data_IF_415350089913
#
_entry.id   IF_415350089913
#
_cell.length_a   1.000
_cell.length_b   1.000
_cell.length_c   1.000
_cell.angle_alpha   90.00
_cell.angle_beta   90.00
_cell.angle_gamma   90.00
#
_symmetry.space_group_name_H-M   'P 1'
#
loop_
_entity.id
_entity.type
_entity.pdbx_description
1 polymer ?
#
# COMPACT_ATOMS: atom_id res chain seq x y z
N UNK A 1 -48.45 10.72 -42.11
CA UNK A 1 -48.34 10.92 -43.50
C UNK A 1 -46.71 10.23 -43.14
N UNK A 2 -46.67 8.65 -44.00
CA UNK A 2 -46.64 8.92 -45.07
C UNK A 2 -45.48 9.62 -46.07
N UNK A 3 -44.77 9.53 -46.91
CA UNK A 3 -44.12 8.76 -47.61
C UNK A 3 -42.90 9.02 -48.41
N UNK A 4 -41.86 8.25 -48.62
CA UNK A 4 -41.34 8.22 -50.00
C UNK A 4 -39.80 7.10 -49.84
N UNK A 5 -39.90 6.15 -50.18
CA UNK A 5 -38.84 5.13 -50.43
C UNK A 5 -38.12 5.27 -51.77
N UNK A 6 -37.04 5.22 -52.16
CA UNK A 6 -36.89 3.99 -52.96
C UNK A 6 -35.07 3.95 -53.30
N UNK A 7 -34.59 2.90 -53.55
CA UNK A 7 -34.76 1.20 -53.62
C UNK A 7 -33.62 0.75 -53.42
N UNK A 8 -33.65 -0.60 -53.22
CA UNK A 8 -32.81 -2.21 -53.89
C UNK A 8 -32.36 -2.16 -54.98
N UNK A 9 -31.72 -2.76 -55.87
CA UNK A 9 -31.14 -3.45 -56.96
C UNK A 9 -29.86 -4.73 -56.31
N UNK A 10 -29.55 -5.37 -55.73
CA UNK A 10 -28.84 -6.72 -56.23
C UNK A 10 -27.49 -6.37 -57.55
N UNK A 11 -26.54 -7.21 -57.30
CA UNK A 11 -26.36 -8.34 -57.27
C UNK A 11 -24.85 -8.77 -56.83
N UNK A 12 -24.13 -10.11 -56.32
CA UNK A 12 -23.09 -10.53 -56.76
C UNK A 12 -22.65 -11.87 -55.68
N UNK A 13 -22.64 -12.41 -55.61
CA UNK A 13 -22.54 -13.81 -55.07
C UNK A 13 -21.04 -14.33 -55.33
N UNK A 14 -20.19 -15.77 -55.37
CA UNK A 14 -20.29 -16.41 -53.63
C UNK A 14 -18.93 -16.23 -52.87
N UNK A 15 -18.28 -17.19 -52.06
CA UNK A 15 -17.69 -18.01 -51.62
C UNK A 15 -16.11 -17.39 -51.51
N UNK A 16 -15.81 -17.56 -49.94
CA UNK A 16 -14.83 -18.65 -49.89
C UNK A 16 -14.91 -18.47 -48.41
N UNK A 17 -15.40 -19.59 -47.96
CA UNK A 17 -14.91 -20.49 -46.44
C UNK A 17 -13.71 -20.62 -45.95
N UNK A 18 -13.76 -20.52 -44.79
CA UNK A 18 -12.83 -21.21 -43.44
C UNK A 18 -13.49 -20.81 -42.26
N UNK A 19 -14.21 -21.55 -41.28
CA UNK A 19 -14.28 -21.78 -40.15
C UNK A 19 -13.39 -21.21 -39.24
N UNK A 20 -14.10 -20.13 -38.88
CA UNK A 20 -13.85 -19.77 -37.29
C UNK A 20 -15.13 -19.72 -36.84
N UNK A 21 -14.74 -21.24 -35.78
CA UNK A 21 -15.61 -21.84 -35.04
C UNK A 21 -15.39 -21.17 -33.85
N UNK A 22 -17.11 -21.03 -33.48
CA UNK A 22 -17.43 -20.75 -32.28
C UNK A 22 -16.49 -21.64 -30.94
N UNK A 23 -16.41 -20.82 -30.34
CA UNK A 23 -15.72 -21.27 -29.13
C UNK A 23 -15.18 -20.06 -27.56
N UNK A 24 -16.58 -19.57 -27.50
CA UNK A 24 -17.20 -19.05 -25.94
C UNK A 24 -16.35 -20.27 -25.33
N UNK A 25 -15.95 -20.42 -24.69
CA UNK A 25 -15.37 -21.09 -23.00
C UNK A 25 -14.89 -20.46 -22.26
N UNK A 26 -15.14 -20.25 -20.99
CA UNK A 26 -14.93 -19.46 -20.23
C UNK A 26 -13.75 -20.02 -19.40
N UNK A 27 -13.19 -18.76 -18.48
CA UNK A 27 -12.07 -19.16 -17.23
C UNK A 27 -10.68 -18.86 -17.58
N UNK A 28 -10.31 -17.98 -17.22
CA UNK A 28 -8.61 -17.66 -17.07
C UNK A 28 -8.78 -16.57 -16.35
N UNK A 29 -9.34 -15.72 -15.34
CA UNK A 29 -9.53 -14.46 -14.70
C UNK A 29 -8.25 -14.94 -13.27
N UNK A 30 -8.28 -15.85 -13.38
CA UNK A 30 -7.21 -16.35 -11.59
C UNK A 30 -5.89 -16.08 -12.20
N UNK A 31 -5.28 -16.58 -13.65
CA UNK A 31 -3.80 -16.59 -14.36
C UNK A 31 -3.18 -15.48 -14.33
N UNK A 32 -4.25 -14.74 -15.33
CA UNK A 32 -3.75 -13.03 -15.42
C UNK A 32 -3.33 -12.49 -13.80
N UNK A 33 -4.00 -12.81 -12.53
CA UNK A 33 -4.28 -12.35 -11.17
C UNK A 33 -2.95 -12.23 -10.87
N UNK A 34 -2.16 -14.10 -10.81
CA UNK A 34 -0.64 -14.14 -10.01
C UNK A 34 0.25 -13.52 -10.46
N UNK A 35 0.42 -13.46 -11.71
CA UNK A 35 1.78 -12.63 -12.48
C UNK A 35 1.76 -11.33 -12.11
N UNK A 36 0.71 -10.85 -12.24
CA UNK A 36 0.17 -9.47 -11.53
C UNK A 36 1.09 -8.97 -10.36
N UNK A 37 0.32 -9.76 -9.44
CA UNK A 37 0.84 -9.98 -8.05
C UNK A 37 1.92 -9.84 -7.73
N UNK A 38 2.35 -10.76 -8.23
CA UNK A 38 4.15 -10.99 -8.12
C UNK A 38 5.06 -9.76 -7.96
N UNK A 39 4.44 -9.40 -9.42
CA UNK A 39 5.27 -8.27 -10.44
C UNK A 39 4.62 -6.71 -8.89
N UNK A 40 4.12 -6.48 -8.51
CA UNK A 40 3.44 -5.84 -7.67
C UNK A 40 4.38 -5.69 -6.66
N UNK A 41 4.10 -7.24 -5.76
CA UNK A 41 5.43 -7.53 -4.93
C UNK A 41 6.60 -7.12 -4.99
N UNK A 42 7.17 -7.47 -6.05
CA UNK A 42 8.39 -7.26 -6.22
C UNK A 42 9.03 -5.58 -6.23
N UNK A 43 7.74 -4.57 -6.67
CA UNK A 43 7.65 -3.26 -7.00
C UNK A 43 7.40 -2.73 -5.77
N UNK A 44 6.84 -3.23 -4.60
CA UNK A 44 6.32 -3.27 -3.41
C UNK A 44 7.21 -3.84 -2.61
N UNK A 45 8.58 -3.44 -2.26
CA UNK A 45 9.20 -4.03 -1.19
C UNK A 45 8.70 -3.96 0.19
N UNK A 46 7.31 -4.82 0.84
CA UNK A 46 6.89 -4.67 1.55
C UNK A 46 7.47 -5.47 2.96
N UNK A 47 8.92 -5.83 2.16
CA UNK A 47 9.57 -6.30 3.48
C UNK A 47 10.53 -5.17 3.52
N UNK A 48 11.34 -4.16 3.10
CA UNK A 48 11.77 -3.33 3.55
C UNK A 48 11.41 -2.36 3.94
N UNK A 49 9.90 -2.29 3.37
CA UNK A 49 9.03 -0.96 4.54
C UNK A 49 8.90 -1.34 5.90
N UNK A 50 8.62 -2.56 5.92
CA UNK A 50 8.57 -3.30 7.17
C UNK A 50 9.59 -3.29 8.40
N UNK A 51 10.74 -3.78 7.54
CA UNK A 51 12.25 -3.05 8.23
C UNK A 51 12.47 -1.46 8.46
N UNK A 52 12.50 -0.62 7.45
CA UNK A 52 12.15 0.68 7.78
C UNK A 52 11.87 0.98 9.54
N UNK A 53 10.48 0.42 9.41
CA UNK A 53 9.79 0.60 10.69
C UNK A 53 10.23 0.31 11.95
N UNK A 54 10.90 -1.14 11.67
CA UNK A 54 11.91 -1.34 13.25
C UNK A 54 12.98 -0.48 13.15
N UNK A 55 13.73 -0.42 12.38
CA UNK A 55 14.85 0.97 12.34
C UNK A 55 14.53 2.07 13.05
N UNK A 56 13.70 2.52 12.30
CA UNK A 56 13.11 3.78 12.94
C UNK A 56 12.53 3.75 14.50
N UNK A 57 11.67 2.76 15.01
CA UNK A 57 11.48 2.44 16.08
C UNK A 57 12.60 2.37 16.97
N UNK A 58 14.05 1.30 16.55
CA UNK A 58 14.95 1.20 17.56
C UNK A 58 15.57 2.64 17.82
N UNK A 59 15.68 3.39 16.41
CA UNK A 59 16.19 5.10 16.41
C UNK A 59 15.60 5.64 17.73
N UNK A 60 14.19 5.69 17.64
CA UNK A 60 13.61 6.65 18.18
C UNK A 60 13.58 6.31 19.65
N UNK A 61 13.72 4.90 20.33
CA UNK A 61 14.10 4.42 21.19
C UNK A 61 15.35 4.69 21.90
N UNK A 62 16.49 4.47 21.37
CA UNK A 62 17.91 5.35 21.01
C UNK A 62 17.75 6.45 22.49
N UNK A 63 16.99 7.19 21.37
CA UNK A 63 16.95 8.78 21.83
C UNK A 63 16.04 8.79 23.25
N UNK A 64 15.03 8.22 23.52
CA UNK A 64 13.98 7.79 24.66
C UNK A 64 15.17 7.59 25.98
N UNK A 65 15.66 6.43 25.60
CA UNK A 65 16.57 6.11 26.58
C UNK A 65 17.95 6.83 27.05
N UNK A 66 17.96 8.20 26.08
CA UNK A 66 19.79 8.41 25.95
C UNK A 66 20.70 7.98 25.58
N UNK A 67 20.87 6.81 24.50
CA UNK A 67 22.16 6.19 24.27
C UNK A 67 22.24 7.09 23.27
N UNK A 68 21.27 7.85 22.62
CA UNK A 68 21.92 8.74 20.70
C UNK A 68 21.59 9.76 21.35
N UNK A 69 22.65 11.01 21.04
CA UNK A 69 22.50 12.41 20.96
C UNK A 69 22.49 12.65 19.49
N UNK A 70 22.38 11.91 18.58
CA UNK A 70 22.31 12.59 17.02
C UNK A 70 20.94 13.47 17.09
N UNK A 71 21.50 14.52 16.00
CA UNK A 71 19.87 14.83 16.17
C UNK A 71 18.82 14.32 15.34
N UNK A 72 17.76 14.50 16.55
CA UNK A 72 16.38 13.61 15.69
C UNK A 72 15.78 14.88 14.79
N UNK A 73 16.75 14.69 13.45
CA UNK A 73 15.84 15.71 12.28
C UNK A 73 14.60 15.31 12.10
N UNK A 74 13.96 16.43 13.41
CA UNK A 74 12.23 16.77 12.85
C UNK A 74 11.88 16.73 11.44
N UNK A 75 12.50 16.90 10.53
CA UNK A 75 12.27 17.08 8.68
C UNK A 75 12.63 15.79 8.27
N UNK A 76 13.23 14.49 8.75
CA UNK A 76 13.31 13.18 8.20
C UNK A 76 12.46 12.11 9.42
N UNK A 77 12.06 12.37 10.20
CA UNK A 77 11.51 11.73 11.56
C UNK A 77 9.81 11.72 11.63
N UNK A 78 9.21 12.46 10.61
CA UNK A 78 7.32 12.82 10.99
C UNK A 78 6.88 12.84 10.05
N UNK A 79 7.35 12.71 8.60
CA UNK A 79 6.45 13.08 7.32
C UNK A 79 6.29 11.64 6.85
N UNK A 80 4.91 11.50 6.74
CA UNK A 80 4.02 10.73 5.84
C UNK A 80 4.81 10.34 4.84
N UNK A 81 4.79 11.69 4.23
CA UNK A 81 5.36 11.62 2.74
C UNK A 81 6.58 11.14 2.17
N UNK A 82 7.74 11.12 3.10
CA UNK A 82 9.03 10.77 2.89
C UNK A 82 9.28 9.57 3.13
N UNK A 83 8.20 8.90 3.85
CA UNK A 83 8.22 7.57 4.22
C UNK A 83 8.25 7.22 2.94
N UNK A 84 8.87 6.07 2.28
CA UNK A 84 8.77 5.17 1.74
C UNK A 84 7.47 4.13 1.20
N UNK A 85 6.67 4.17 2.38
CA UNK A 85 5.65 3.22 2.31
C UNK A 85 4.59 4.50 2.21
N UNK A 86 4.60 5.35 2.98
CA UNK A 86 3.68 6.28 2.74
C UNK A 86 3.47 7.36 0.90
N UNK A 87 4.88 7.49 0.54
CA UNK A 87 4.63 7.15 -1.18
C UNK A 87 4.06 6.10 -1.74
N UNK A 88 4.03 4.76 -1.46
CA UNK A 88 3.54 3.76 -1.99
C UNK A 88 2.05 3.55 -1.40
N UNK A 89 1.61 4.25 -0.27
CA UNK A 89 0.09 4.42 -0.02
C UNK A 89 -0.43 4.83 -0.63
N UNK A 90 -0.17 5.98 -0.94
CA UNK A 90 -0.82 7.40 -1.67
C UNK A 90 -0.37 6.99 -3.11
N UNK A 91 0.08 5.85 -3.73
CA UNK A 91 0.66 5.95 -4.78
C UNK A 91 -0.43 4.84 -5.88
N UNK A 92 -0.44 5.16 -6.60
CA UNK A 92 -1.58 4.13 -8.28
C UNK A 92 -1.70 2.80 -7.77
N UNK A 93 0.06 2.00 -7.11
CA UNK A 93 0.42 1.35 -7.41
C UNK A 93 -0.30 0.11 -6.06
N UNK A 94 -0.96 0.82 -5.22
CA UNK A 94 -1.86 0.63 -4.05
C UNK A 94 -3.15 0.75 -3.88
N UNK A 95 -3.65 1.20 -5.43
CA UNK A 95 -4.93 1.05 -5.96
C UNK A 95 -6.33 0.11 -5.48
N UNK A 96 -5.63 -0.81 -6.29
CA UNK A 96 -5.74 -2.29 -6.34
C UNK A 96 -6.35 -3.11 -4.96
N UNK A 97 -5.11 -2.63 -3.78
CA UNK A 97 -5.59 -3.42 -2.58
C UNK A 97 -6.75 -2.15 -1.57
N UNK A 98 -7.17 -1.07 -2.54
CA UNK A 98 -8.24 -0.34 -0.91
C UNK A 98 -9.47 -1.24 -1.18
N UNK A 99 -9.62 -1.87 -1.82
CA UNK A 99 -10.80 -3.00 -1.37
C UNK A 99 -10.88 -3.74 -0.30
N UNK A 100 -9.15 -4.24 0.13
CA UNK A 100 -8.82 -4.93 1.44
C UNK A 100 -8.90 -4.51 2.54
N UNK A 101 -9.65 -4.77 3.93
CA UNK A 101 -9.52 -4.29 5.19
C UNK A 101 -8.01 -3.82 5.48
N UNK A 102 -7.08 -4.84 5.27
CA UNK A 102 -5.98 -4.82 5.79
C UNK A 102 -5.07 -3.31 5.25
N UNK A 103 -5.47 -2.89 4.02
CA UNK A 103 -5.13 -1.56 3.20
C UNK A 103 -5.72 -0.62 4.02
N UNK A 104 -6.55 -0.53 4.32
CA UNK A 104 -7.11 0.78 5.79
C UNK A 104 -6.70 0.25 7.03
N UNK A 105 -6.37 -0.81 7.85
CA UNK A 105 -5.65 -0.84 8.82
C UNK A 105 -4.21 -0.54 8.50
N UNK A 106 -3.58 -0.74 7.33
CA UNK A 106 -2.47 0.23 7.22
C UNK A 106 -2.23 1.67 7.24
N UNK A 107 -3.05 2.31 6.58
CA UNK A 107 -2.84 3.81 6.56
C UNK A 107 -3.31 4.30 7.51
N UNK A 108 -4.59 3.37 8.75
CA UNK A 108 -4.22 3.83 9.92
C UNK A 108 -3.50 4.00 10.99
N UNK A 109 -2.91 2.44 11.13
CA UNK A 109 -1.69 2.57 11.40
C UNK A 109 -0.44 3.36 11.26
N UNK A 110 -0.27 3.50 10.25
CA UNK A 110 0.91 4.18 9.42
C UNK A 110 0.91 5.71 10.21
N UNK A 111 -0.15 6.43 9.69
CA UNK A 111 -0.46 7.66 10.19
C UNK A 111 -0.28 7.48 11.67
N UNK A 112 -0.83 6.78 12.25
CA UNK A 112 -0.86 7.03 13.73
C UNK A 112 0.71 6.96 14.16
N UNK A 113 1.24 5.62 13.60
CA UNK A 113 2.73 5.85 13.90
C UNK A 113 3.65 6.86 13.93
N UNK A 114 3.21 7.78 12.77
CA UNK A 114 4.23 8.91 12.40
C UNK A 114 3.71 10.31 13.60
N UNK A 115 2.45 10.48 13.40
CA UNK A 115 2.10 11.28 14.61
C UNK A 115 2.53 10.70 16.19
N UNK A 116 2.31 9.49 16.48
CA UNK A 116 2.96 9.51 17.63
C UNK A 116 4.42 9.55 17.94
N UNK A 117 5.24 9.11 17.09
CA UNK A 117 6.77 9.42 16.92
C UNK A 117 6.85 11.61 17.04
N UNK A 118 5.98 11.76 16.09
CA UNK A 118 6.21 13.42 16.69
C UNK A 118 5.74 13.88 18.36
N UNK A 119 4.34 13.16 18.54
CA UNK A 119 4.52 13.63 19.86
C UNK A 119 5.50 13.39 20.52
N UNK A 120 6.11 12.11 20.41
CA UNK A 120 7.74 11.48 21.65
C UNK A 120 8.42 12.41 21.70
N UNK A 121 8.73 12.84 20.12
CA UNK A 121 9.65 14.10 20.24
C UNK A 121 9.66 15.03 20.87
N UNK A 122 8.20 15.80 20.53
CA UNK A 122 7.95 16.92 21.17
C UNK A 122 8.02 16.95 22.83
N UNK A 123 8.02 15.94 23.41
CA UNK A 123 7.76 15.45 24.84
C UNK A 123 9.42 15.70 25.04
N UNK A 124 10.44 14.85 24.52
CA UNK A 124 11.88 14.68 24.66
C UNK A 124 12.29 16.22 24.25
N UNK A 125 12.20 17.29 23.40
CA UNK A 125 12.13 18.16 23.52
C UNK A 125 12.03 18.95 24.58
N UNK A 126 10.86 18.99 25.22
CA UNK A 126 10.41 19.64 26.04
C UNK A 126 10.68 19.55 27.57
N UNK A 127 11.77 18.42 27.85
CA UNK A 127 12.28 17.48 28.65
C UNK A 127 11.46 16.46 29.44
N UNK A 128 10.04 16.30 28.88
CA UNK A 128 8.92 14.93 29.74
C UNK A 128 9.72 13.66 29.04
N UNK A 129 10.75 13.67 29.65
CA UNK A 129 11.70 12.05 29.43
C UNK A 129 10.17 10.81 29.68
N UNK A 130 10.11 11.11 30.56
CA UNK A 130 9.22 10.28 31.51
C UNK A 130 7.64 9.61 30.69
N UNK A 131 7.47 10.73 30.11
CA UNK A 131 6.24 11.17 29.31
C UNK A 131 6.37 10.74 28.10
N UNK A 132 7.53 10.54 27.52
CA UNK A 132 7.93 10.17 26.03
C UNK A 132 8.14 9.01 25.92
N UNK A 133 8.90 8.19 27.25
CA UNK A 133 8.95 6.49 27.56
C UNK A 133 8.03 6.01 27.59
N UNK A 134 6.74 6.31 28.44
CA UNK A 134 5.38 5.66 28.32
C UNK A 134 4.94 5.88 27.02
N UNK A 135 4.92 6.78 26.48
CA UNK A 135 4.10 6.87 25.13
C UNK A 135 4.74 6.07 23.95
N UNK A 136 6.31 6.04 24.04
CA UNK A 136 7.19 4.91 23.28
C UNK A 136 7.07 3.42 23.38
N UNK A 137 6.76 3.54 24.27
CA UNK A 137 6.64 2.08 25.45
C UNK A 137 5.41 1.42 24.95
N UNK A 138 4.23 2.33 25.08
CA UNK A 138 2.54 1.84 24.84
C UNK A 138 2.05 1.75 23.48
N UNK A 139 1.71 3.08 23.27
CA UNK A 139 0.79 3.32 21.39
C UNK A 139 1.78 3.44 20.68
N UNK A 140 2.85 4.31 21.01
CA UNK A 140 3.78 4.01 19.76
C UNK A 140 4.14 3.05 19.26
N UNK A 141 5.16 2.33 20.18
CA UNK A 141 5.26 0.31 20.34
C UNK A 141 4.26 0.02 19.59
N UNK A 142 2.86 -0.33 20.00
CA UNK A 142 1.38 -0.75 19.00
C UNK A 142 1.53 -0.37 17.62
N UNK A 143 1.17 0.98 17.28
CA UNK A 143 1.06 1.67 16.30
C UNK A 143 1.76 0.79 14.98
N UNK A 144 3.43 0.59 15.50
CA UNK A 144 4.70 0.40 14.83
C UNK A 144 3.96 -1.59 14.53
N UNK A 145 4.08 -2.17 15.78
CA UNK A 145 3.47 -3.72 15.11
C UNK A 145 2.04 -3.73 14.75
N UNK A 146 1.26 -2.26 14.46
CA UNK A 146 0.04 -3.01 13.62
C UNK A 146 0.39 -2.18 11.87
N UNK A 147 1.30 -1.76 11.90
CA UNK A 147 1.80 -1.46 10.93
C UNK A 147 2.28 -2.54 10.31
N UNK A 148 3.72 -3.61 10.98
CA UNK A 148 4.33 -4.45 10.21
C UNK A 148 3.17 -5.59 10.13
N UNK A 149 2.42 -5.67 11.23
CA UNK A 149 1.14 -6.77 11.16
C UNK A 149 0.51 -6.59 9.72
N UNK A 150 -0.14 -5.60 9.65
CA UNK A 150 -0.97 -5.22 8.09
C UNK A 150 -0.62 -5.44 7.09
N UNK A 151 1.34 -5.29 7.26
CA UNK A 151 2.09 -5.26 5.69
C UNK A 151 2.39 -6.51 5.62
N UNK A 152 2.57 -7.48 6.81
CA UNK A 152 2.47 -8.71 6.52
C UNK A 152 0.97 -9.31 6.20
N UNK A 153 0.43 -8.97 6.75
CA UNK A 153 -1.36 -9.46 5.73
C UNK A 153 -1.36 -9.12 4.55
N UNK A 154 -0.78 -7.94 3.68
CA UNK A 154 -1.16 -7.89 2.79
C UNK A 154 -0.03 -8.60 1.71
N UNK A 155 1.17 -8.84 2.41
CA UNK A 155 2.39 -9.56 1.78
C UNK A 155 2.09 -10.97 1.59
N UNK A 156 1.55 -11.85 2.43
CA UNK A 156 0.20 -12.65 2.57
C UNK A 156 -0.69 -13.25 0.86
N UNK A 157 -1.38 -12.04 1.26
CA UNK A 157 -2.17 -12.00 -0.24
C UNK A 157 -1.79 -11.60 -1.42
N UNK A 158 -0.81 -11.35 -1.57
CA UNK A 158 0.32 -11.61 -2.48
C UNK A 158 0.91 -12.86 -3.17
N UNK A 159 0.83 -13.64 -1.67
CA UNK A 159 1.99 -14.68 -2.51
C UNK A 159 0.58 -16.09 -2.99
N UNK A 160 -0.86 -15.71 -2.51
CA UNK A 160 -1.73 -16.38 -3.19
C UNK A 160 -2.50 -16.03 -4.46
#
# INVERSE_FOLDING_TARGET
MCLQKIGCVFAGQPSNDTDIKQGVMMSDGAELDCRCKRDLRDRLNIVAAAEAHVVWKNRLGSHVHGVSHEPLGAALLGQDGVCQLGGLINGAAFAIFRDMEEFWQLNEAHQKFHQLASVVIEKLKGGDVSGAEALFENEYSLACRDVIQSLSAINRQLQG
#
